data_IF_354983918987
#
_entry.id   IF_354983918987
#
_cell.length_a   1.000
_cell.length_b   1.000
_cell.length_c   1.000
_cell.angle_alpha   90.00
_cell.angle_beta   90.00
_cell.angle_gamma   90.00
#
_symmetry.space_group_name_H-M   'P 1'
#
loop_
_entity.id
_entity.type
_entity.pdbx_description
1 polymer ?
#
# COMPACT_ATOMS: atom_id res chain seq x y z
N UNK A 1 5.85 15.34 -3.88
CA UNK A 1 6.50 16.49 -4.32
C UNK A 1 8.28 15.73 -4.25
N UNK A 2 8.65 15.61 -3.26
CA UNK A 2 9.97 14.51 -2.51
C UNK A 2 10.08 13.69 -3.61
N UNK A 3 8.99 12.58 -3.83
CA UNK A 3 9.51 11.55 -4.50
C UNK A 3 9.69 12.08 -6.15
N UNK A 4 9.83 12.63 -6.87
CA UNK A 4 9.85 13.07 -8.11
C UNK A 4 11.30 13.65 -8.14
N UNK A 5 11.76 13.83 -7.13
CA UNK A 5 13.23 14.82 -6.58
C UNK A 5 13.97 13.85 -6.74
N UNK A 6 13.89 12.62 -6.10
CA UNK A 6 14.62 11.74 -5.46
C UNK A 6 14.55 10.30 -6.28
N UNK A 7 13.80 10.58 -7.91
CA UNK A 7 13.96 9.48 -8.33
C UNK A 7 15.59 9.56 -9.22
N UNK A 8 15.94 8.20 -9.39
CA UNK A 8 16.77 8.23 -10.66
C UNK A 8 16.54 9.02 -12.35
N UNK A 9 17.27 8.94 -13.34
CA UNK A 9 17.06 8.44 -14.24
C UNK A 9 16.54 7.20 -15.15
N UNK A 10 15.77 7.25 -16.00
CA UNK A 10 14.88 6.38 -16.40
C UNK A 10 14.05 5.50 -15.53
N UNK A 11 13.85 6.03 -14.26
CA UNK A 11 13.27 5.36 -12.86
C UNK A 11 11.42 5.44 -13.10
N UNK A 12 11.08 4.47 -12.63
CA UNK A 12 9.72 3.96 -13.22
C UNK A 12 8.89 4.38 -11.29
N UNK A 13 7.45 5.10 -11.36
CA UNK A 13 7.01 5.19 -10.49
C UNK A 13 5.14 4.68 -10.37
N UNK A 14 4.77 3.52 -9.51
CA UNK A 14 4.04 2.95 -9.33
C UNK A 14 2.93 3.95 -8.63
N UNK A 15 1.63 4.58 -8.70
CA UNK A 15 0.84 4.86 -8.22
C UNK A 15 -0.68 4.18 -8.03
N UNK A 16 -0.21 4.23 -6.67
CA UNK A 16 -1.35 3.56 -5.84
C UNK A 16 -2.03 4.19 -4.77
N UNK A 17 -1.71 5.87 -4.51
CA UNK A 17 -2.36 6.27 -3.30
C UNK A 17 -3.42 7.21 -4.06
N UNK A 18 -5.00 7.21 -3.74
CA UNK A 18 -5.74 8.08 -3.90
C UNK A 18 -5.85 9.46 -3.50
N UNK A 19 -5.34 10.49 -4.29
CA UNK A 19 -5.10 12.37 -3.63
C UNK A 19 -6.81 12.34 -3.34
N UNK A 20 -6.44 13.51 -2.25
CA UNK A 20 -8.00 13.82 -1.74
C UNK A 20 -8.23 14.96 -2.20
N UNK A 21 -7.23 15.74 -3.27
CA UNK A 21 -7.35 17.07 -4.04
C UNK A 21 -6.78 16.86 -5.38
N UNK A 22 -6.40 17.44 -6.51
CA UNK A 22 -5.43 17.69 -7.16
C UNK A 22 -4.74 18.29 -7.06
N UNK A 23 -3.66 17.31 -7.96
CA UNK A 23 -2.07 17.50 -7.34
C UNK A 23 -0.92 18.23 -8.87
N UNK A 24 -0.83 19.14 -8.74
CA UNK A 24 0.08 19.78 -9.21
C UNK A 24 1.67 18.81 -9.19
N UNK A 25 1.87 18.25 -10.36
CA UNK A 25 3.39 17.71 -10.16
C UNK A 25 4.12 18.57 -11.56
N UNK A 26 5.91 18.61 -10.34
CA UNK A 26 6.69 19.39 -11.94
C UNK A 26 6.93 18.40 -13.12
N UNK A 27 6.61 18.82 -14.28
CA UNK A 27 6.77 17.49 -15.28
C UNK A 27 8.17 17.92 -16.29
N UNK A 28 8.78 18.82 -15.82
CA UNK A 28 10.44 19.03 -16.12
C UNK A 28 11.28 17.81 -15.14
N UNK A 29 11.22 17.54 -14.18
CA UNK A 29 11.36 16.45 -13.72
C UNK A 29 11.01 14.77 -14.22
N UNK A 30 9.78 14.88 -14.58
CA UNK A 30 9.12 13.49 -15.27
C UNK A 30 9.97 13.25 -16.48
N UNK A 31 10.10 14.61 -17.40
CA UNK A 31 10.59 14.24 -18.90
C UNK A 31 12.29 14.49 -18.99
N UNK A 32 13.15 15.09 -18.24
CA UNK A 32 14.68 15.20 -18.36
C UNK A 32 14.78 13.95 -17.60
N UNK A 33 14.40 13.56 -16.66
CA UNK A 33 14.38 12.09 -15.29
C UNK A 33 13.62 10.91 -16.13
N UNK A 34 12.93 11.22 -17.20
CA UNK A 34 12.66 10.38 -18.61
C UNK A 34 11.85 9.54 -17.79
N UNK A 35 10.62 9.22 -16.84
CA UNK A 35 10.39 8.85 -15.73
C UNK A 35 9.28 8.06 -16.43
N UNK A 36 8.74 6.97 -15.79
CA UNK A 36 7.32 6.24 -16.35
C UNK A 36 6.55 6.45 -14.73
N UNK A 37 5.48 6.72 -14.88
CA UNK A 37 4.45 6.43 -14.10
C UNK A 37 3.41 5.86 -14.55
N UNK A 38 3.10 5.01 -14.06
CA UNK A 38 1.84 3.60 -13.83
C UNK A 38 0.75 3.81 -12.58
N UNK A 39 -0.53 4.03 -12.92
CA UNK A 39 -1.69 4.46 -12.19
C UNK A 39 -1.43 2.59 -11.51
N UNK A 40 -1.72 1.63 -10.37
CA UNK A 40 -2.13 1.12 -9.47
C UNK A 40 -3.67 0.86 -9.39
N UNK A 41 -4.60 -0.03 -10.51
CA UNK A 41 -6.20 0.29 -9.58
C UNK A 41 -5.83 -1.26 -9.41
N UNK A 42 -6.35 -1.42 -7.94
CA UNK A 42 -6.60 -2.63 -7.49
C UNK A 42 -5.51 -3.60 -7.36
N UNK A 43 -6.02 -4.90 -7.71
CA UNK A 43 -4.79 -5.80 -8.50
C UNK A 43 -4.69 -6.39 -9.70
N UNK A 44 -3.49 -6.98 -9.91
CA UNK A 44 -3.46 -7.95 -11.28
C UNK A 44 -3.64 -9.18 -11.43
N UNK A 45 -4.94 -9.48 -11.98
CA UNK A 45 -6.08 -10.87 -11.29
C UNK A 45 -5.49 -11.88 -11.75
N UNK A 46 -4.75 -12.80 -10.81
CA UNK A 46 -5.29 -14.29 -10.74
C UNK A 46 -3.47 -14.31 -10.73
N UNK A 47 -2.52 -13.21 -11.44
CA UNK A 47 -1.02 -13.69 -10.98
C UNK A 47 -0.47 -12.88 -9.76
N UNK A 48 -0.84 -11.81 -9.44
CA UNK A 48 -0.26 -11.55 -7.82
C UNK A 48 -0.97 -11.63 -7.14
N UNK A 49 -1.71 -13.15 -7.25
CA UNK A 49 -2.48 -13.88 -5.63
C UNK A 49 -1.19 -15.16 -5.79
N UNK A 50 -1.13 -15.37 -7.26
CA UNK A 50 0.01 -16.44 -7.08
C UNK A 50 1.47 -16.23 -6.43
N UNK A 51 1.72 -14.74 -6.82
CA UNK A 51 2.91 -14.15 -6.33
C UNK A 51 3.60 -14.39 -4.84
N UNK A 52 2.12 -13.86 -4.57
CA UNK A 52 2.06 -13.41 -2.92
C UNK A 52 2.13 -15.08 -2.50
N UNK A 53 1.24 -16.41 -2.64
CA UNK A 53 1.06 -16.99 -2.27
C UNK A 53 2.72 -17.89 -1.98
N UNK A 54 3.53 -17.42 -3.59
CA UNK A 54 4.81 -18.23 -3.35
C UNK A 54 5.35 -17.30 -2.33
N UNK A 55 5.65 -16.20 -1.95
CA UNK A 55 6.32 -15.15 -2.09
C UNK A 55 5.93 -15.88 -0.12
N UNK A 56 4.67 -16.03 0.74
CA UNK A 56 4.89 -16.61 1.60
C UNK A 56 5.19 -18.22 1.90
N UNK A 57 5.11 -18.94 0.94
CA UNK A 57 5.75 -20.55 0.88
C UNK A 57 7.14 -20.12 0.87
N UNK A 58 8.17 -18.98 0.39
CA UNK A 58 9.59 -19.19 0.40
C UNK A 58 10.05 -18.26 1.61
N UNK A 59 8.74 -18.06 2.42
CA UNK A 59 9.27 -17.58 3.80
C UNK A 59 9.13 -16.40 4.54
N UNK A 60 8.82 -15.10 3.49
CA UNK A 60 7.71 -13.78 4.01
C UNK A 60 7.04 -14.06 4.92
N UNK A 61 7.51 -13.78 6.37
CA UNK A 61 6.51 -13.57 6.99
C UNK A 61 5.67 -12.19 6.94
N UNK A 62 4.53 -12.09 7.35
CA UNK A 62 3.85 -11.07 7.08
C UNK A 62 2.66 -10.95 8.44
N UNK A 63 2.67 -11.59 9.24
CA UNK A 63 2.51 -11.80 10.85
C UNK A 63 2.99 -10.14 11.52
N UNK A 64 3.99 -9.61 11.60
CA UNK A 64 4.06 -8.49 12.22
C UNK A 64 3.25 -7.42 11.57
N UNK A 65 2.88 -7.17 10.74
CA UNK A 65 1.28 -6.63 9.91
C UNK A 65 0.45 -6.61 10.82
N UNK A 66 -0.31 -7.85 11.47
CA UNK A 66 -1.50 -7.85 11.93
C UNK A 66 -1.09 -7.45 13.68
N UNK A 67 -1.51 -6.34 14.32
CA UNK A 67 -1.23 -5.95 15.52
C UNK A 67 -1.97 -5.69 16.30
N UNK A 68 -3.36 -6.58 16.41
CA UNK A 68 -5.05 -6.38 17.38
C UNK A 68 -5.71 -7.49 16.62
N UNK A 69 -5.97 -8.13 17.78
CA UNK A 69 -7.40 -8.87 16.96
C UNK A 69 -8.13 -8.80 18.34
N UNK A 70 -9.46 -8.99 17.67
CA UNK A 70 -10.65 -8.68 18.82
C UNK A 70 -11.97 -9.92 18.31
N UNK A 71 -12.80 -9.96 19.30
CA UNK A 71 -14.22 -10.69 18.55
C UNK A 71 -14.54 -9.79 17.66
N UNK A 72 -15.66 -10.57 16.97
CA UNK A 72 -16.49 -9.27 16.27
C UNK A 72 -17.58 -8.73 16.90
N UNK A 73 -18.23 -9.08 17.59
CA UNK A 73 -18.71 -8.61 18.75
C UNK A 73 -17.85 -7.08 19.18
N UNK A 74 -16.54 -6.88 19.16
CA UNK A 74 -15.96 -5.80 19.78
C UNK A 74 -15.36 -4.78 18.58
N UNK A 75 -16.10 -4.86 17.70
CA UNK A 75 -15.88 -4.41 16.43
C UNK A 75 -15.78 -2.31 16.42
N UNK A 76 -16.17 -1.93 17.33
CA UNK A 76 -16.55 -0.43 18.04
C UNK A 76 -14.77 -0.46 18.29
N UNK A 77 -13.99 -1.13 19.06
CA UNK A 77 -12.94 -1.05 19.69
C UNK A 77 -11.85 -1.26 18.42
N UNK A 78 -12.23 -2.18 17.40
CA UNK A 78 -11.19 -2.32 16.41
C UNK A 78 -11.39 -0.71 15.51
N UNK A 79 -12.42 -0.15 14.84
CA UNK A 79 -12.37 1.04 14.52
C UNK A 79 -11.89 1.83 15.23
N UNK A 80 -12.28 2.32 16.57
CA UNK A 80 -11.20 3.02 17.03
C UNK A 80 -9.84 3.07 17.44
N UNK A 81 -9.04 1.86 17.78
CA UNK A 81 -7.84 1.90 17.25
C UNK A 81 -7.10 2.59 15.79
N UNK A 82 -7.96 1.72 14.87
CA UNK A 82 -7.75 1.72 13.65
C UNK A 82 -7.61 3.54 13.27
N UNK A 83 -9.05 4.50 13.75
CA UNK A 83 -8.96 5.95 13.93
C UNK A 83 -7.62 6.26 14.38
N UNK A 84 -7.43 5.77 15.32
CA UNK A 84 -5.93 6.84 16.19
C UNK A 84 -4.64 6.34 15.75
N UNK A 85 -4.50 5.80 14.67
CA UNK A 85 -3.56 5.68 13.80
C UNK A 85 -2.69 4.95 14.24
N UNK A 86 -2.25 4.52 15.38
CA UNK A 86 -1.37 3.60 16.55
C UNK A 86 -1.81 2.29 16.60
N UNK A 87 -1.71 1.23 14.99
CA UNK A 87 -2.40 0.23 14.42
C UNK A 87 -1.13 -0.05 12.98
N UNK A 88 -1.31 -1.60 12.79
CA UNK A 88 -1.02 -1.86 11.20
C UNK A 88 -2.29 -2.58 10.47
N UNK A 89 -2.68 -3.66 10.88
CA UNK A 89 -3.68 -4.61 10.95
C UNK A 89 -4.44 -5.15 11.75
N UNK A 90 -5.91 -4.58 11.91
CA UNK A 90 -6.75 -5.37 13.27
C UNK A 90 -7.68 -6.53 12.22
N UNK A 91 -7.63 -7.68 13.13
CA UNK A 91 -8.58 -8.41 12.34
C UNK A 91 -9.36 -8.77 13.50
N UNK A 92 -10.84 -8.75 13.19
CA UNK A 92 -12.08 -9.37 13.66
C UNK A 92 -12.38 -11.06 13.79
N UNK A 93 -12.21 -11.66 14.96
CA UNK A 93 -12.66 -13.31 15.22
C UNK A 93 -14.00 -13.19 15.12
N UNK A 94 -14.46 -14.23 13.92
CA UNK A 94 -15.98 -14.37 14.07
C UNK A 94 -16.01 -16.00 14.70
N UNK A 95 -15.16 -16.66 15.45
CA UNK A 95 -15.19 -17.75 16.43
C UNK A 95 -15.02 -17.32 17.90
#
# INVERSE_FOLDING_TARGET
RDMLANMAHGARIAMLGIPEQEIAIDWNLVIFNMLTIKGIYGREMYETWYKMSVLIQTGLDIAPVITHRFAFSDFERGFEVMKSGQCGKVILNWR
#
